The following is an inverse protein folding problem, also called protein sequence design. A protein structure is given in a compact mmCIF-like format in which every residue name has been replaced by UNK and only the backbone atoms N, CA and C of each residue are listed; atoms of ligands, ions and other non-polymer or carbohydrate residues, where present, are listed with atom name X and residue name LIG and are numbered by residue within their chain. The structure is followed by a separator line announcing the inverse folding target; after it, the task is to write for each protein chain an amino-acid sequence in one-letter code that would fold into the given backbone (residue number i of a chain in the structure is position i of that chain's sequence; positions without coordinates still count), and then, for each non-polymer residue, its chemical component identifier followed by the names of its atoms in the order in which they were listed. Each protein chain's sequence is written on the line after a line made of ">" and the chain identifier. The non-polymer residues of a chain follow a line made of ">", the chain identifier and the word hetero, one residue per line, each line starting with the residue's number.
data_IF_203939931212
#
_entry.id   IF_203939931212
#
_cell.length_a   1.000
_cell.length_b   1.000
_cell.length_c   1.000
_cell.angle_alpha   90.00
_cell.angle_beta   90.00
_cell.angle_gamma   90.00
#
_symmetry.space_group_name_H-M   'P 1'
#
loop_
_entity.id
_entity.type
_entity.pdbx_description
1 polymer ?
#
# COMPACT_ATOMS: atom_id res chain seq x y z
N UNK A 1 22.01 4.77 8.85
CA UNK A 1 20.57 4.89 8.14
C UNK A 1 20.20 5.27 7.12
N UNK A 2 20.02 5.11 6.11
CA UNK A 2 19.51 6.15 5.21
C UNK A 2 18.21 6.54 5.53
N UNK A 3 18.11 8.14 5.69
CA UNK A 3 16.98 8.74 5.69
C UNK A 3 16.13 8.92 4.62
N UNK A 4 14.81 8.30 4.45
CA UNK A 4 13.42 8.00 3.51
C UNK A 4 12.81 9.23 4.33
N UNK A 5 11.98 9.81 3.21
CA UNK A 5 11.09 10.78 3.62
C UNK A 5 9.65 10.41 4.44
N UNK A 6 9.19 8.80 3.61
CA UNK A 6 7.92 8.31 4.35
C UNK A 6 8.43 6.76 3.82
N UNK A 7 8.02 5.74 4.88
CA UNK A 7 7.95 4.63 4.62
C UNK A 7 6.28 4.53 4.34
N UNK A 8 5.99 3.26 3.33
CA UNK A 8 5.02 2.66 3.13
C UNK A 8 4.98 1.46 3.53
N UNK A 9 3.56 0.93 4.11
CA UNK A 9 3.81 -0.12 4.19
C UNK A 9 2.58 -1.22 3.34
N UNK A 10 3.00 -2.35 2.97
CA UNK A 10 1.86 -3.34 2.31
C UNK A 10 1.33 -4.63 2.93
N UNK A 11 0.96 -4.93 3.20
CA UNK A 11 0.54 -6.37 4.28
C UNK A 11 -1.28 -6.86 3.78
N UNK A 12 -1.44 -7.01 2.49
CA UNK A 12 -3.00 -7.03 2.13
C UNK A 12 -2.59 -8.12 1.21
N UNK A 13 -3.52 -8.69 0.67
CA UNK A 13 -3.33 -10.02 -0.36
C UNK A 13 -2.58 -9.39 -1.31
N UNK A 14 -2.70 -8.32 -1.97
CA UNK A 14 -1.91 -8.00 -3.38
C UNK A 14 -0.59 -6.83 -2.71
N UNK A 15 0.01 -7.38 -1.54
CA UNK A 15 0.93 -7.05 -1.07
C UNK A 15 2.26 -6.88 -1.78
N UNK A 16 2.48 -7.87 -2.12
CA UNK A 16 3.28 -8.20 -3.52
C UNK A 16 3.10 -7.61 -4.59
N UNK A 17 2.94 -7.67 -5.10
CA UNK A 17 2.04 -6.98 -6.21
C UNK A 17 2.53 -5.30 -6.06
N UNK A 18 1.83 -5.19 -5.41
CA UNK A 18 1.89 -3.70 -5.00
C UNK A 18 3.00 -2.82 -4.59
N UNK A 19 3.67 -4.07 -3.61
CA UNK A 19 5.31 -3.40 -3.28
C UNK A 19 6.16 -3.72 -4.71
N UNK A 20 6.26 -4.44 -5.68
CA UNK A 20 7.18 -4.75 -7.10
C UNK A 20 6.52 -3.68 -8.04
N UNK A 21 5.28 -2.95 -7.69
CA UNK A 21 5.21 -2.08 -8.89
C UNK A 21 6.22 -0.91 -8.13
N UNK A 22 5.91 -0.70 -6.89
CA UNK A 22 6.65 0.64 -6.36
C UNK A 22 8.40 0.46 -6.46
N UNK A 23 8.97 -0.89 -6.32
CA UNK A 23 10.20 -1.20 -6.40
C UNK A 23 10.95 -0.93 -7.75
N UNK A 24 9.62 -1.37 -8.76
CA UNK A 24 10.12 -1.26 -10.48
C UNK A 24 10.15 0.81 -10.32
N UNK A 25 9.54 1.38 -9.37
CA UNK A 25 9.33 2.57 -9.73
C UNK A 25 10.64 3.65 -8.88
N UNK A 26 11.53 2.48 -8.70
CA UNK A 26 12.46 2.85 -8.04
C UNK A 26 12.23 3.53 -6.28
N UNK A 27 11.39 2.79 -5.78
CA UNK A 27 11.31 2.31 -4.52
C UNK A 27 12.67 1.87 -3.43
N UNK A 28 12.72 1.56 -2.61
CA UNK A 28 13.79 0.84 -1.78
C UNK A 28 12.92 -0.13 -1.06
N UNK A 29 13.28 -1.44 -1.04
CA UNK A 29 12.81 -2.40 0.15
C UNK A 29 13.62 -1.97 1.43
N UNK A 30 12.98 -1.37 2.43
CA UNK A 30 13.16 -1.27 3.99
C UNK A 30 13.07 -2.42 4.85
N UNK A 31 12.18 -3.10 4.42
CA UNK A 31 11.63 -4.72 5.20
C UNK A 31 11.00 -5.20 5.00
N UNK A 32 10.95 -6.63 5.14
CA UNK A 32 9.93 -7.56 4.48
C UNK A 32 9.89 -8.46 5.74
N UNK A 33 8.95 -9.04 6.42
CA UNK A 33 8.68 -9.48 7.51
C UNK A 33 7.24 -10.05 7.86
N UNK A 34 7.16 -10.51 9.09
CA UNK A 34 5.36 -11.20 9.59
C UNK A 34 4.71 -10.11 10.23
N UNK A 35 3.64 -9.44 9.96
CA UNK A 35 2.84 -8.66 10.87
C UNK A 35 1.39 -9.39 11.81
N UNK A 36 1.61 -9.16 12.66
CA UNK A 36 0.02 -9.55 13.22
C UNK A 36 -1.24 -8.75 12.63
N UNK A 37 -1.80 -9.52 12.46
CA UNK A 37 -3.28 -8.68 11.75
C UNK A 37 -4.34 -8.67 12.89
N UNK A 38 -4.54 -9.81 13.25
CA UNK A 38 -5.52 -10.15 14.47
C UNK A 38 -5.59 -11.64 15.13
N UNK A 39 -6.01 -11.36 16.15
CA UNK A 39 -6.54 -12.51 16.66
C UNK A 39 -7.69 -12.83 16.80
N UNK A 40 -7.65 -14.23 16.41
CA UNK A 40 -9.45 -14.72 15.87
C UNK A 40 -10.18 -15.04 17.09
N UNK A 41 -11.23 -15.42 17.60
CA UNK A 41 -12.40 -15.49 18.58
C UNK A 41 -11.85 -17.12 18.98
N UNK A 42 -10.92 -17.61 18.56
CA UNK A 42 -10.58 -19.24 18.89
C UNK A 42 -8.82 -18.85 19.67
N UNK A 43 -8.53 -17.56 19.41
CA UNK A 43 -7.37 -17.31 19.91
C UNK A 43 -6.12 -17.70 19.43
N UNK A 44 -6.49 -18.14 17.80
CA UNK A 44 -5.41 -18.10 16.83
C UNK A 44 -4.61 -16.77 16.52
N UNK A 45 -3.90 -16.16 16.50
CA UNK A 45 -2.94 -15.36 15.72
C UNK A 45 -2.97 -15.62 14.08
N UNK A 46 -3.62 -14.25 13.25
CA UNK A 46 -3.36 -14.30 12.06
C UNK A 46 -2.70 -13.43 11.95
N UNK A 47 -1.84 -13.43 10.55
CA UNK A 47 -0.31 -13.25 10.57
C UNK A 47 -0.63 -13.15 8.57
N UNK A 48 0.28 -11.84 8.54
CA UNK A 48 0.34 -11.83 6.87
C UNK A 48 1.98 -10.82 6.31
N UNK A 49 2.34 -11.39 5.42
CA UNK A 49 3.83 -11.28 5.01
C UNK A 49 3.22 -9.28 5.04
N UNK A 50 4.59 -8.47 5.52
CA UNK A 50 4.28 -6.97 5.33
C UNK A 50 5.40 -7.15 4.40
N UNK A 51 5.18 -5.86 3.74
CA UNK A 51 6.54 -5.10 3.06
C UNK A 51 6.37 -3.54 3.50
N UNK A 52 7.66 -3.07 3.45
CA UNK A 52 7.86 -1.71 4.11
C UNK A 52 8.86 -1.25 3.06
N UNK A 53 8.31 -0.32 2.09
CA UNK A 53 8.95 0.44 1.55
C UNK A 53 9.41 1.80 1.42
N UNK A 54 10.85 2.49 1.69
CA UNK A 54 11.40 3.91 1.40
C UNK A 54 11.16 4.75 0.50
N UNK A 55 10.88 6.13 0.58
CA UNK A 55 10.77 6.71 -0.70
C UNK A 55 10.81 8.19 -0.81
N UNK A 56 11.47 8.64 -1.71
CA UNK A 56 12.21 10.03 -1.41
C UNK A 56 11.00 10.79 -1.01
N UNK A 57 11.28 12.50 -1.23
CA UNK A 57 10.16 13.45 -1.15
C UNK A 57 8.84 13.13 -2.49
N UNK A 58 9.94 12.88 -3.65
CA UNK A 58 9.03 13.52 -4.65
C UNK A 58 8.18 11.99 -5.37
N UNK A 59 8.60 10.75 -4.51
CA UNK A 59 8.09 10.01 -5.25
C UNK A 59 6.95 9.88 -4.21
N UNK A 60 7.20 9.89 -2.76
CA UNK A 60 5.57 10.52 -1.98
C UNK A 60 5.12 11.46 -1.75
N UNK A 61 5.43 12.63 -2.69
CA UNK A 61 3.98 13.38 -3.17
C UNK A 61 3.19 12.77 -4.73
N UNK A 62 4.24 12.31 -5.11
CA UNK A 62 3.60 11.70 -6.44
C UNK A 62 2.16 10.88 -6.38
N UNK A 63 2.78 9.49 -5.21
CA UNK A 63 2.00 8.46 -4.42
C UNK A 63 0.70 8.81 -4.41
N UNK A 64 0.90 10.42 -3.48
CA UNK A 64 -0.73 11.06 -2.94
C UNK A 64 -1.59 11.46 -3.55
N UNK A 65 -0.99 11.97 -4.93
CA UNK A 65 -1.75 12.59 -6.12
C UNK A 65 -2.15 11.68 -6.75
N UNK A 66 -1.84 10.36 -7.18
CA UNK A 66 -2.81 9.27 -7.98
C UNK A 66 -2.96 8.60 -6.80
N UNK A 67 -2.94 8.31 -5.67
CA UNK A 67 -4.29 7.77 -4.49
C UNK A 67 -5.03 8.34 -4.63
N UNK A 68 -5.18 10.15 -4.52
CA UNK A 68 -6.50 10.79 -4.77
C UNK A 68 -7.16 10.96 -5.62
N UNK A 69 -6.58 10.59 -6.83
CA UNK A 69 -7.16 10.61 -8.55
C UNK A 69 -8.03 9.11 -8.55
N UNK A 70 -6.86 8.38 -8.00
CA UNK A 70 -7.52 7.16 -7.89
C UNK A 70 -9.38 7.47 -7.24
N UNK A 71 -9.36 7.36 -6.51
CA UNK A 71 -10.46 7.54 -5.37
C UNK A 71 -11.51 7.73 -6.13
N UNK A 72 -11.17 9.15 -6.57
CA UNK A 72 -12.24 10.44 -7.44
C UNK A 72 -12.68 9.53 -8.60
N UNK A 73 -11.40 8.92 -9.09
CA UNK A 73 -12.40 8.02 -10.56
C UNK A 73 -12.89 6.95 -9.81
N UNK A 74 -12.92 6.40 -9.19
CA UNK A 74 -14.15 4.84 -8.83
C UNK A 74 -15.47 5.61 -8.82
N UNK A 75 -15.55 6.79 -7.61
CA UNK A 75 -16.61 7.25 -7.01
C UNK A 75 -17.04 7.97 -7.95
N UNK A 76 -16.82 8.62 -9.10
CA UNK A 76 -17.31 9.06 -10.40
C UNK A 76 -18.18 7.79 -11.46
N UNK A 77 -17.56 6.97 -11.40
CA UNK A 77 -17.72 5.49 -11.70
C UNK A 77 -19.32 4.90 -11.20
N UNK A 78 -19.30 4.79 -9.86
CA UNK A 78 -20.21 4.70 -9.08
C UNK A 78 -21.52 5.62 -9.07
N UNK A 79 -21.53 6.78 -9.47
CA UNK A 79 -22.15 7.76 -9.40
C UNK A 79 -22.81 7.36 -11.02
N UNK A 80 -21.91 7.25 -12.07
CA UNK A 80 -22.79 6.75 -13.33
C UNK A 80 -23.72 5.60 -13.42
N UNK A 81 -23.62 4.55 -12.72
CA UNK A 81 -24.63 3.39 -12.82
C UNK A 81 -25.89 3.37 -11.77
N UNK A 82 -25.94 4.47 -11.49
CA UNK A 82 -27.27 4.26 -10.39
C UNK A 82 -28.29 5.23 -11.78
N UNK A 83 -28.32 5.61 -12.96
CA UNK A 83 -28.99 6.25 -13.83
C UNK A 83 -29.84 5.47 -14.81
N UNK A 84 -29.65 4.18 -14.60
CA UNK A 84 -30.60 3.10 -15.44
C UNK A 84 -31.66 2.66 -14.80
#
# INVERSE_FOLDING_TARGET
>A
MKNYYHLLSFNDDMAKESANSFLKNGWELVHVGTKLIDILDNGQAYYNTEYVLGGTKEQYEKYIVDSEKADKDFFSQFQLSDDD
#
